data_IF_486535137958
#
_entry.id   IF_486535137958
#
_cell.length_a   1.000
_cell.length_b   1.000
_cell.length_c   1.000
_cell.angle_alpha   90.00
_cell.angle_beta   90.00
_cell.angle_gamma   90.00
#
_symmetry.space_group_name_H-M   'P 1'
#
loop_
_entity.id
_entity.type
_entity.pdbx_description
1 polymer ?
#
# COMPACT_ATOMS: atom_id res chain seq x y z
N UNK A 1 -25.18 8.80 -48.10
CA UNK A 1 -24.87 8.85 -46.12
C UNK A 1 -26.44 7.67 -46.39
N UNK A 2 -25.68 6.32 -45.80
CA UNK A 2 -26.63 5.48 -45.45
C UNK A 2 -27.39 5.59 -44.46
N UNK A 3 -28.94 5.76 -44.62
CA UNK A 3 -29.35 5.83 -43.49
C UNK A 3 -30.04 4.64 -43.32
N UNK A 4 -29.71 4.27 -41.20
CA UNK A 4 -30.36 3.20 -40.53
C UNK A 4 -31.32 3.15 -40.64
N UNK A 5 -32.26 1.92 -40.72
CA UNK A 5 -33.45 1.77 -39.86
C UNK A 5 -33.52 1.71 -38.24
N UNK A 6 -34.62 2.25 -38.23
CA UNK A 6 -34.72 2.33 -36.27
C UNK A 6 -33.98 1.09 -35.56
N UNK A 7 -34.02 -0.19 -36.05
CA UNK A 7 -33.62 -1.35 -35.52
C UNK A 7 -31.96 -1.06 -35.60
N UNK A 8 -31.55 -0.82 -36.44
CA UNK A 8 -30.18 -0.71 -36.67
C UNK A 8 -29.35 0.58 -35.68
N UNK A 9 -30.23 1.32 -35.63
CA UNK A 9 -29.90 2.56 -34.48
C UNK A 9 -30.16 1.97 -33.59
N UNK A 10 -31.03 1.18 -32.98
CA UNK A 10 -31.21 0.92 -31.37
C UNK A 10 -29.94 0.02 -31.40
N UNK A 11 -29.72 -0.92 -32.00
CA UNK A 11 -28.48 -2.20 -31.69
C UNK A 11 -27.63 -1.36 -31.79
N UNK A 12 -27.06 -0.08 -32.41
CA UNK A 12 -25.58 0.76 -32.58
C UNK A 12 -25.63 1.09 -31.23
N UNK A 13 -27.08 1.80 -30.40
CA UNK A 13 -26.74 2.26 -29.42
C UNK A 13 -26.27 1.83 -28.39
N UNK A 14 -26.83 0.54 -28.16
CA UNK A 14 -26.95 -0.60 -27.68
C UNK A 14 -24.96 -1.08 -27.67
N UNK A 15 -24.76 -1.37 -28.55
CA UNK A 15 -23.42 -1.95 -28.68
C UNK A 15 -22.61 -0.63 -27.91
N UNK A 16 -22.55 0.92 -28.40
CA UNK A 16 -21.90 2.13 -27.70
C UNK A 16 -22.32 2.12 -26.25
N UNK A 17 -23.46 1.47 -25.59
CA UNK A 17 -23.71 2.01 -24.79
C UNK A 17 -22.48 0.74 -23.71
N UNK A 18 -22.50 -0.66 -24.54
CA UNK A 18 -21.44 -1.50 -24.33
C UNK A 18 -19.88 -1.05 -23.62
N UNK A 19 -20.13 -0.43 -25.09
CA UNK A 19 -18.74 0.60 -25.22
C UNK A 19 -17.99 1.11 -24.08
N UNK A 20 -19.17 2.34 -23.91
CA UNK A 20 -18.98 3.14 -22.72
C UNK A 20 -18.78 2.83 -21.49
N UNK A 21 -20.12 1.88 -20.81
CA UNK A 21 -19.93 1.12 -19.32
C UNK A 21 -18.81 0.52 -19.46
N UNK A 22 -18.03 -0.37 -19.92
CA UNK A 22 -16.79 -0.93 -20.30
C UNK A 22 -15.66 0.04 -20.10
N UNK A 23 -15.87 1.81 -20.50
CA UNK A 23 -14.94 2.94 -20.50
C UNK A 23 -14.96 3.48 -18.86
N UNK A 24 -16.28 3.00 -18.29
CA UNK A 24 -16.61 3.95 -17.14
C UNK A 24 -16.03 2.76 -15.93
N UNK A 25 -15.61 1.26 -16.58
CA UNK A 25 -15.54 0.52 -15.19
C UNK A 25 -14.14 0.53 -14.74
N UNK A 26 -13.32 1.22 -15.71
CA UNK A 26 -11.79 1.80 -15.40
C UNK A 26 -11.63 2.27 -13.79
N UNK A 27 -11.57 1.47 -12.84
CA UNK A 27 -11.03 1.71 -11.38
C UNK A 27 -9.55 2.52 -11.39
N UNK A 28 -9.08 1.77 -10.36
CA UNK A 28 -7.72 2.43 -10.04
C UNK A 28 -6.48 1.39 -10.94
N UNK A 29 -5.96 2.22 -11.15
CA UNK A 29 -4.42 1.59 -12.16
C UNK A 29 -3.40 1.49 -11.08
N UNK A 30 -2.50 0.94 -10.95
CA UNK A 30 -1.55 0.80 -9.49
C UNK A 30 -0.41 0.57 -11.07
N UNK A 31 0.24 1.74 -10.73
CA UNK A 31 2.09 1.73 -11.20
C UNK A 31 3.04 1.03 -10.70
N UNK A 32 4.13 0.30 -11.17
CA UNK A 32 5.58 0.62 -11.04
C UNK A 32 6.17 1.43 -10.64
N UNK A 33 7.57 1.70 -10.12
CA UNK A 33 7.79 2.76 -9.31
C UNK A 33 8.91 3.42 -10.69
N UNK A 34 8.76 2.37 -12.00
CA UNK A 34 9.18 2.79 -13.38
C UNK A 34 7.76 3.43 -14.19
N UNK A 35 6.91 3.93 -13.53
CA UNK A 35 5.56 3.46 -14.28
C UNK A 35 5.11 3.09 -15.17
N UNK A 36 5.56 1.71 -15.37
CA UNK A 36 4.81 0.64 -15.80
C UNK A 36 3.52 0.27 -15.25
N UNK A 37 2.72 -0.02 -15.56
CA UNK A 37 1.11 -0.63 -15.30
C UNK A 37 1.59 -1.68 -14.74
N UNK A 38 1.43 -1.77 -13.08
CA UNK A 38 1.72 -2.88 -12.30
C UNK A 38 0.15 -4.20 -12.05
N UNK A 39 -0.67 -3.06 -12.26
CA UNK A 39 -2.14 -3.76 -11.80
C UNK A 39 -3.68 -2.98 -12.18
N UNK A 40 -4.25 -3.58 -13.15
CA UNK A 40 -5.69 -2.14 -12.95
C UNK A 40 -7.03 -3.13 -12.43
N UNK A 41 -7.71 -2.62 -11.50
CA UNK A 41 -8.98 -2.90 -10.83
C UNK A 41 -10.07 -2.08 -11.05
N UNK A 42 -11.29 -2.97 -10.92
CA UNK A 42 -12.08 -2.05 -11.48
C UNK A 42 -13.17 -1.44 -9.81
N UNK A 43 -11.96 -1.62 -8.79
CA UNK A 43 -12.55 -0.71 -7.55
C UNK A 43 -12.66 0.29 -7.40
N UNK A 44 -12.75 1.23 -6.90
CA UNK A 44 -13.36 2.61 -6.93
C UNK A 44 -12.35 3.58 -6.22
N UNK A 45 -11.59 2.51 -4.98
CA UNK A 45 -10.52 3.15 -4.09
C UNK A 45 -9.49 2.50 -3.91
N UNK A 46 -8.31 2.98 -4.12
CA UNK A 46 -6.47 2.48 -4.07
C UNK A 46 -6.58 1.33 -2.71
N UNK A 47 -6.97 1.34 -1.55
CA UNK A 47 -8.00 0.40 -0.28
C UNK A 47 -8.41 -0.89 -0.51
N UNK A 48 -9.02 -0.97 -2.04
CA UNK A 48 -10.15 -1.77 -2.32
C UNK A 48 -9.06 -2.61 -3.52
N UNK A 49 -8.14 -1.95 -4.23
CA UNK A 49 -7.52 -2.14 -5.22
C UNK A 49 -6.50 -3.07 -4.53
N UNK A 50 -5.56 -2.32 -3.58
CA UNK A 50 -4.44 -3.33 -2.65
C UNK A 50 -5.12 -4.57 -2.58
N UNK A 51 -6.03 -4.44 -1.80
CA UNK A 51 -6.31 -6.19 -1.09
C UNK A 51 -6.59 -6.92 -1.79
N UNK A 52 -6.33 -7.14 -2.95
CA UNK A 52 -6.47 -8.18 -4.19
C UNK A 52 -5.09 -8.46 -5.41
N UNK A 53 -4.43 -7.25 -5.30
CA UNK A 53 -3.07 -7.13 -5.74
C UNK A 53 -1.55 -8.11 -5.40
N UNK A 54 -0.91 -8.50 -6.06
CA UNK A 54 0.75 -8.45 -5.70
C UNK A 54 1.01 -6.78 -5.82
N UNK A 55 1.77 -6.47 -5.10
CA UNK A 55 2.25 -4.75 -4.99
C UNK A 55 3.77 -4.93 -5.13
N UNK A 56 4.48 -5.89 -5.20
CA UNK A 56 5.79 -5.74 -5.25
C UNK A 56 6.56 -4.71 -6.12
N UNK A 57 6.98 -3.55 -5.30
CA UNK A 57 7.04 -2.78 -6.57
C UNK A 57 6.40 -1.33 -6.96
N UNK A 58 5.26 -1.85 -6.39
CA UNK A 58 4.38 -0.90 -6.40
C UNK A 58 4.91 0.52 -6.04
N UNK A 59 3.91 1.33 -6.96
CA UNK A 59 3.91 2.98 -6.43
C UNK A 59 2.54 3.41 -6.07
N UNK A 60 2.71 3.15 -4.65
CA UNK A 60 1.65 3.79 -3.48
C UNK A 60 2.06 5.38 -2.66
N UNK A 61 2.67 6.26 -3.39
CA UNK A 61 3.63 7.19 -2.99
C UNK A 61 2.12 8.24 -2.38
N UNK A 62 2.45 8.51 -1.22
CA UNK A 62 1.20 9.18 -0.43
C UNK A 62 -0.28 8.89 -0.54
N UNK A 63 -0.25 7.15 -1.25
CA UNK A 63 -1.50 6.63 -0.84
C UNK A 63 -2.71 6.60 0.18
N UNK A 64 -3.83 7.01 0.15
CA UNK A 64 -4.66 6.42 1.01
C UNK A 64 -5.38 5.06 1.65
N UNK A 65 -4.46 4.13 2.82
CA UNK A 65 -4.66 2.97 2.80
C UNK A 65 -5.15 2.30 4.06
N UNK A 66 -5.45 3.65 4.42
CA UNK A 66 -6.20 3.67 6.44
C UNK A 66 -7.23 2.68 6.18
N UNK A 67 -6.94 1.78 7.54
CA UNK A 67 -7.87 0.61 7.46
C UNK A 67 -8.02 -0.50 6.60
N UNK A 68 -7.02 -0.50 5.81
CA UNK A 68 -6.98 -1.54 4.69
C UNK A 68 -6.74 -2.60 4.95
N UNK A 69 -7.23 -3.94 4.74
CA UNK A 69 -6.50 -5.38 5.06
C UNK A 69 -5.41 -5.82 4.38
N UNK A 70 -4.01 -6.03 4.35
CA UNK A 70 -2.93 -5.76 3.85
C UNK A 70 -2.23 -7.11 4.48
N UNK A 71 -2.96 -7.88 5.16
CA UNK A 71 -2.67 -9.43 5.68
C UNK A 71 -1.89 -10.23 4.78
N UNK A 72 -0.71 -10.65 5.19
CA UNK A 72 0.36 -11.36 4.44
C UNK A 72 0.82 -10.56 3.12
N UNK A 73 0.51 -9.68 2.54
CA UNK A 73 0.37 -9.13 1.09
C UNK A 73 1.64 -8.42 0.65
N UNK A 74 1.99 -9.05 -0.22
CA UNK A 74 3.28 -8.75 -1.39
C UNK A 74 3.73 -7.60 -1.54
N UNK A 75 4.64 -6.59 -1.01
CA UNK A 75 4.50 -5.27 -0.63
C UNK A 75 6.59 -4.84 -1.26
N UNK A 76 7.04 -5.98 -1.26
CA UNK A 76 8.87 -5.70 -1.42
C UNK A 76 8.83 -4.77 -2.45
N UNK A 77 9.70 -4.22 -1.84
CA UNK A 77 10.11 -2.76 -2.81
C UNK A 77 9.27 -1.77 -3.09
N UNK A 78 8.17 -2.07 -2.78
CA UNK A 78 6.82 -0.93 -3.10
C UNK A 78 7.45 0.31 -2.68
N UNK A 79 7.19 1.21 -2.89
CA UNK A 79 7.67 2.77 -2.38
C UNK A 79 5.79 3.27 -2.14
N UNK A 80 5.79 3.38 -0.14
CA UNK A 80 4.58 3.27 0.34
C UNK A 80 5.14 5.33 1.06
N UNK A 81 6.27 5.94 0.56
CA UNK A 81 6.92 7.15 1.32
C UNK A 81 5.55 8.02 1.68
N UNK A 82 5.00 8.51 2.98
CA UNK A 82 3.94 9.35 2.79
C UNK A 82 2.68 8.79 2.77
N UNK A 83 2.39 7.49 2.45
CA UNK A 83 1.17 7.30 2.50
C UNK A 83 0.52 7.00 4.54
N UNK A 84 -0.67 7.04 4.01
CA UNK A 84 -1.61 6.86 5.02
C UNK A 84 -1.80 5.76 5.14
N UNK A 85 -1.37 5.34 6.43
CA UNK A 85 -1.20 4.14 6.72
C UNK A 85 -1.98 3.52 8.45
N UNK A 86 -3.14 4.33 8.61
CA UNK A 86 -3.20 4.02 9.95
C UNK A 86 -4.20 3.21 10.53
N UNK A 87 -4.03 2.86 11.06
CA UNK A 87 -4.75 1.31 11.63
C UNK A 87 -4.77 0.35 10.24
N UNK A 88 -4.03 0.10 9.30
CA UNK A 88 -3.66 -0.70 8.83
C UNK A 88 -3.34 -2.13 9.05
N UNK A 89 -4.31 -3.17 8.79
CA UNK A 89 -3.20 -4.67 9.52
C UNK A 89 -2.30 -4.62 7.88
N UNK A 90 -1.43 -5.14 8.58
CA UNK A 90 0.07 -5.47 7.91
C UNK A 90 0.44 -6.58 8.74
N UNK A 91 -0.16 -7.39 9.03
CA UNK A 91 0.76 -8.32 10.10
C UNK A 91 0.87 -10.12 8.69
N UNK A 92 1.96 -10.07 9.34
CA UNK A 92 3.02 -11.21 7.83
C UNK A 92 3.04 -10.59 6.52
N UNK A 93 3.09 -9.33 6.13
CA UNK A 93 3.21 -8.77 5.34
C UNK A 93 4.62 -8.57 4.80
N UNK A 94 5.14 -8.69 3.65
CA UNK A 94 6.04 -8.46 2.92
C UNK A 94 6.62 -7.41 2.06
N UNK A 95 7.17 -5.99 3.57
CA UNK A 95 7.92 -4.96 3.33
C UNK A 95 9.65 -4.92 3.46
N UNK A 96 9.77 -6.10 2.61
CA UNK A 96 11.25 -5.86 1.92
C UNK A 96 12.06 -5.14 1.32
N UNK A 97 12.67 -3.79 1.65
CA UNK A 97 13.20 -2.79 1.05
C UNK A 97 12.17 -1.94 0.47
N UNK A 98 10.83 -2.45 1.25
CA UNK A 98 9.86 -1.09 0.87
C UNK A 98 10.29 0.58 1.42
N UNK A 99 10.32 1.57 1.06
CA UNK A 99 10.48 2.61 1.13
C UNK A 99 8.70 3.19 1.79
N UNK A 100 8.68 3.14 3.14
CA UNK A 100 7.91 3.62 4.27
C UNK A 100 8.31 5.12 4.57
N UNK A 101 9.47 5.99 4.12
CA UNK A 101 9.53 6.99 4.29
C UNK A 101 8.38 8.02 4.94
N UNK A 102 8.20 8.94 5.66
CA UNK A 102 7.07 9.51 6.45
C UNK A 102 5.78 9.32 6.07
N UNK A 103 6.06 8.17 6.13
CA UNK A 103 3.93 7.15 6.03
C UNK A 103 3.54 7.43 7.50
N UNK A 104 2.30 7.37 7.56
CA UNK A 104 1.81 7.16 9.28
C UNK A 104 1.06 5.93 9.37
N UNK A 105 1.96 5.75 10.16
CA UNK A 105 1.91 4.34 10.69
C UNK A 105 0.90 4.09 12.19
N UNK A 106 -0.12 4.88 12.94
CA UNK A 106 -0.76 5.23 13.89
C UNK A 106 -1.69 3.82 13.68
N UNK A 107 -1.33 3.50 15.14
CA UNK A 107 -1.84 1.91 15.47
C UNK A 107 -2.52 0.91 14.31
N UNK A 108 -1.14 1.08 13.25
CA UNK A 108 -0.87 -0.03 12.23
C UNK A 108 -0.51 -1.01 12.83
N UNK A 109 -1.09 -2.53 12.26
CA UNK A 109 -0.67 -3.63 12.77
C UNK A 109 0.60 -4.65 12.40
N UNK A 110 1.80 -4.47 12.19
CA UNK A 110 2.98 -5.06 11.99
C UNK A 110 3.38 -6.17 12.18
N UNK A 111 2.70 -7.16 13.47
CA UNK A 111 3.17 -7.92 13.75
C UNK A 111 3.45 -9.51 12.51
N UNK A 112 4.56 -10.10 12.70
CA UNK A 112 5.13 -10.84 11.75
C UNK A 112 5.76 -10.47 10.57
N UNK A 113 5.24 -9.18 10.49
CA UNK A 113 5.70 -8.44 9.06
C UNK A 113 7.41 -8.46 9.09
N UNK A 114 7.55 -8.77 7.71
CA UNK A 114 8.97 -8.47 7.22
C UNK A 114 9.95 -7.11 6.28
N UNK A 115 10.22 -6.61 7.24
CA UNK A 115 10.86 -5.20 6.97
C UNK A 115 12.62 -5.11 6.93
N UNK A 116 13.07 -6.15 6.47
CA UNK A 116 14.24 -6.52 5.93
C UNK A 116 14.42 -5.43 5.35
N UNK A 117 15.68 -4.43 5.31
CA UNK A 117 16.26 -2.70 4.74
C UNK A 117 15.12 -2.33 4.35
N UNK A 118 13.86 -1.49 4.90
CA UNK A 118 12.79 -1.05 4.96
C UNK A 118 13.47 0.12 5.36
N UNK A 119 12.78 1.30 4.57
CA UNK A 119 12.92 2.79 4.83
C UNK A 119 12.03 3.56 5.92
N UNK A 120 12.47 3.71 6.92
CA UNK A 120 11.34 4.11 7.70
C UNK A 120 11.73 5.88 8.69
N UNK A 121 12.17 6.02 7.52
CA UNK A 121 13.13 7.36 8.21
C UNK A 121 11.83 8.54 7.89
N UNK A 122 11.74 9.25 9.35
CA UNK A 122 10.41 10.13 9.19
C UNK A 122 9.20 9.19 9.75
N UNK A 123 8.63 8.34 9.59
CA UNK A 123 7.59 7.78 9.86
C UNK A 123 7.00 8.23 11.33
N UNK A 124 5.56 7.87 11.06
CA UNK A 124 4.82 8.30 12.64
C UNK A 124 4.69 6.95 13.00
N UNK A 125 4.93 6.33 13.72
CA UNK A 125 4.80 4.91 14.32
C UNK A 125 4.25 4.85 15.48
N UNK A 126 3.70 5.48 15.75
CA UNK A 126 2.87 5.73 17.44
C UNK A 126 1.92 4.92 17.85
N UNK A 127 2.16 3.53 18.66
CA UNK A 127 1.11 2.97 18.93
C UNK A 127 0.67 1.61 17.73
N UNK A 128 2.02 1.74 16.90
CA UNK A 128 2.14 0.52 15.65
C UNK A 128 2.57 -0.94 16.49
N UNK A 129 2.05 -1.95 15.99
CA UNK A 129 2.14 -3.06 17.11
C UNK A 129 3.70 -3.88 16.15
N UNK A 130 4.77 -3.86 16.64
CA UNK A 130 5.65 -4.36 16.01
C UNK A 130 5.99 -6.06 16.30
N UNK A 131 5.38 -6.60 17.38
CA UNK A 131 5.37 -8.25 17.78
C UNK A 131 6.27 -9.43 16.58
N UNK A 132 7.04 -9.52 16.71
CA UNK A 132 8.09 -10.61 16.06
C UNK A 132 8.18 -10.14 14.98
N UNK A 133 8.29 -8.56 14.40
CA UNK A 133 8.67 -7.54 12.99
C UNK A 133 10.15 -8.09 13.06
N UNK A 134 10.78 -8.59 11.75
CA UNK A 134 11.99 -8.41 11.09
C UNK A 134 12.42 -7.12 10.74
N UNK A 135 13.43 -6.35 11.58
CA UNK A 135 13.55 -5.14 11.58
C UNK A 135 14.66 -5.11 10.55
N UNK A 136 15.75 -6.12 10.63
CA UNK A 136 17.05 -6.55 10.48
C UNK A 136 17.32 -4.78 9.42
N UNK A 137 18.40 -3.92 9.15
CA UNK A 137 18.83 -3.17 8.15
C UNK A 137 17.57 -2.11 8.33
N UNK A 138 16.34 -2.01 9.11
CA UNK A 138 15.52 -0.78 8.57
C UNK A 138 15.86 0.24 8.69
N UNK A 139 15.67 0.86 8.45
CA UNK A 139 16.74 2.70 8.46
C UNK A 139 15.41 3.40 9.34
N UNK A 140 15.65 4.12 10.19
CA UNK A 140 14.86 4.63 11.09
C UNK A 140 15.18 6.22 10.98
N UNK A 141 16.26 6.77 10.45
CA UNK A 141 16.40 8.03 10.21
C UNK A 141 17.29 8.18 8.68
N UNK A 142 16.95 9.76 8.41
CA UNK A 142 16.85 9.81 7.17
C UNK A 142 16.74 11.63 6.63
N UNK A 143 16.60 11.08 5.38
CA UNK A 143 15.44 12.58 4.80
C UNK A 143 14.74 12.97 5.38
N UNK A 144 13.95 11.91 5.60
CA UNK A 144 12.42 12.03 6.22
C UNK A 144 12.19 13.07 7.72
N UNK A 145 13.57 12.69 8.22
CA UNK A 145 13.79 13.01 9.78
C UNK A 145 13.82 11.31 10.78
N UNK A 146 13.55 11.50 11.98
CA UNK A 146 13.29 10.11 12.56
C UNK A 146 12.52 9.51 12.60
N UNK A 147 12.48 8.41 12.46
CA UNK A 147 10.78 7.63 13.24
C UNK A 147 10.32 8.03 14.47
N UNK A 148 9.03 8.10 14.56
CA UNK A 148 8.39 8.48 15.91
C UNK A 148 7.65 7.31 16.47
N UNK A 149 8.05 6.96 17.91
CA UNK A 149 7.28 5.77 18.37
C UNK A 149 6.87 6.43 19.98
N UNK A 150 6.07 6.05 20.58
CA UNK A 150 5.89 5.92 21.83
C UNK A 150 6.62 5.42 22.93
N UNK A 151 7.01 5.85 24.28
CA UNK A 151 8.08 5.62 25.31
C UNK A 151 7.23 4.50 25.53
N UNK A 152 6.13 3.51 26.07
CA UNK A 152 6.08 2.27 25.70
C UNK A 152 6.24 1.27 24.76
N UNK A 153 6.15 1.87 23.61
CA UNK A 153 6.98 1.11 22.05
C UNK A 153 8.58 0.58 22.49
N UNK A 154 9.28 1.21 23.02
CA UNK A 154 10.26 1.41 22.88
C UNK A 154 10.92 -0.42 23.53
N UNK A 155 10.41 -0.82 24.34
CA UNK A 155 10.94 -2.64 24.24
C UNK A 155 10.70 -3.07 23.62
N UNK A 156 9.33 -3.45 22.94
CA UNK A 156 8.83 -3.67 22.01
C UNK A 156 9.82 -3.71 20.56
N UNK A 157 10.33 -2.40 20.10
CA UNK A 157 10.60 -2.17 19.21
C UNK A 157 12.63 -2.68 19.67
N UNK A 158 13.20 -2.47 20.64
CA UNK A 158 14.13 -3.12 20.79
C UNK A 158 14.46 -4.78 20.44
N UNK A 159 13.48 -4.91 21.34
CA UNK A 159 13.09 -6.68 20.96
C UNK A 159 13.06 -6.94 19.38
N UNK A 160 12.58 -6.30 18.37
CA UNK A 160 12.41 -6.51 17.32
C UNK A 160 13.72 -6.24 16.85
N UNK A 161 14.71 -5.31 16.87
CA UNK A 161 15.73 -5.28 16.53
C UNK A 161 17.15 -6.54 17.27
N UNK A 162 16.73 -7.06 17.49
CA UNK A 162 17.35 -8.05 18.22
C UNK A 162 18.07 -7.29 19.69
N UNK A 163 18.28 -6.26 20.03
CA UNK A 163 17.96 -5.60 21.30
C UNK A 163 17.58 -6.19 22.62
N UNK A 164 18.30 -6.56 23.43
CA UNK A 164 17.85 -7.00 24.85
C UNK A 164 17.94 -5.79 25.68
N UNK A 165 17.56 -5.68 25.89
CA UNK A 165 17.46 -4.80 27.29
C UNK A 165 17.31 -5.58 28.88
N UNK A 166 18.48 -5.50 29.40
CA UNK A 166 18.09 -6.63 31.25
C UNK A 166 17.99 -5.30 31.79
#
# INVERSE_FOLDING_TARGET
>A
MKKLTKQEALDKIEELKKYIDKKEEKGIIIYRIDDTVLFESTKQTVKEAVEEADLSGANLYKADLSEANLYEASLSGANLSGANLIKTDLRGANLYKADLSEAHLYEANLSEANLYEADLSGAHLYEANFENTELQNAKFYGKGGTAKITKEQVPLFLKALGIIVE
#
